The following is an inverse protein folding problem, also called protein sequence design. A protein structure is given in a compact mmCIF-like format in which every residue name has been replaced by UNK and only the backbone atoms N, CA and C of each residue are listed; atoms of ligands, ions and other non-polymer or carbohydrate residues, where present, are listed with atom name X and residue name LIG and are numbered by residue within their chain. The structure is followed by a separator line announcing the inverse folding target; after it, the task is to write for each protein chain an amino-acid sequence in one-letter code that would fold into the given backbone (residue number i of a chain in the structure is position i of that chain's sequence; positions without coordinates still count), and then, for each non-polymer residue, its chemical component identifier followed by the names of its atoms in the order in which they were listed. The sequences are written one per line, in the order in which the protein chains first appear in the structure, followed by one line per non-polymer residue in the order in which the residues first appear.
data_IF_274223510984
#
_entry.id   IF_274223510984
#
_cell.length_a   1.000
_cell.length_b   1.000
_cell.length_c   1.000
_cell.angle_alpha   90.00
_cell.angle_beta   90.00
_cell.angle_gamma   90.00
#
_symmetry.space_group_name_H-M   'P 1'
#
loop_
_entity.id
_entity.type
_entity.pdbx_description
1 polymer ?
#
# COMPACT_ATOMS: atom_id res chain seq x y z
N UNK A 1 2.21 -4.68 -11.36
CA UNK A 1 2.81 -5.76 -11.61
C UNK A 1 3.46 -5.43 -13.03
N UNK A 2 2.85 -5.37 -14.18
CA UNK A 2 3.69 -5.23 -15.02
C UNK A 2 3.93 -4.34 -15.76
N UNK A 3 3.79 -3.10 -15.14
CA UNK A 3 4.69 -1.45 -14.88
C UNK A 3 6.14 -1.64 -13.87
N UNK A 4 5.52 -2.41 -13.01
CA UNK A 4 7.12 -2.84 -12.63
C UNK A 4 7.92 -3.86 -12.88
N UNK A 5 7.77 -4.78 -13.64
CA UNK A 5 8.37 -5.43 -14.55
C UNK A 5 8.64 -4.79 -15.86
N UNK A 6 8.51 -3.78 -16.39
CA UNK A 6 8.71 -3.18 -17.93
C UNK A 6 9.79 -2.11 -17.28
N UNK A 7 10.28 -1.35 -16.24
CA UNK A 7 11.41 -0.96 -15.56
C UNK A 7 12.32 -1.75 -14.83
N UNK A 8 12.79 -3.13 -14.74
CA UNK A 8 13.04 -3.87 -14.41
C UNK A 8 12.74 -3.88 -12.90
N UNK A 9 11.97 -3.55 -12.40
CA UNK A 9 11.73 -3.67 -10.46
C UNK A 9 11.26 -5.00 -10.42
N UNK A 10 11.39 -5.22 -8.89
CA UNK A 10 11.47 -6.58 -8.42
C UNK A 10 9.66 -6.07 -7.88
N UNK A 11 8.69 -6.99 -8.14
CA UNK A 11 7.23 -7.03 -7.86
C UNK A 11 7.11 -8.11 -6.79
N UNK A 12 6.58 -7.53 -5.74
CA UNK A 12 6.10 -8.51 -4.49
C UNK A 12 5.10 -8.14 -4.24
N UNK A 13 3.66 -9.55 -3.30
CA UNK A 13 2.42 -8.97 -3.17
C UNK A 13 2.19 -10.03 -2.01
N UNK A 14 1.09 -9.67 -1.55
CA UNK A 14 0.57 -10.57 -0.17
C UNK A 14 -0.91 -10.43 -0.15
N UNK A 15 -1.74 -11.10 -0.21
CA UNK A 15 -3.14 -11.39 -0.22
C UNK A 15 -3.48 -10.47 1.30
N UNK A 16 -4.97 -9.97 0.97
CA UNK A 16 -5.43 -8.81 2.07
C UNK A 16 -5.91 -9.74 2.79
N UNK A 17 -5.86 -10.56 3.10
CA UNK A 17 -6.48 -11.91 3.85
C UNK A 17 -5.54 -12.95 4.91
N UNK A 18 -4.39 -12.18 4.58
CA UNK A 18 -3.09 -12.72 5.48
C UNK A 18 -3.11 -11.62 6.51
N UNK A 19 -2.81 -12.38 7.73
CA UNK A 19 -2.48 -11.17 8.95
C UNK A 19 -1.65 -10.20 8.57
N UNK A 20 -0.99 -9.22 9.78
CA UNK A 20 -0.46 -8.43 9.53
C UNK A 20 1.19 -8.99 9.75
N UNK A 21 1.28 -10.59 10.71
CA UNK A 21 2.76 -10.92 11.19
C UNK A 21 3.31 -11.43 9.63
N UNK A 22 1.97 -12.54 8.89
CA UNK A 22 2.66 -13.19 7.43
C UNK A 22 3.04 -11.82 6.25
N UNK A 23 2.20 -10.68 6.40
CA UNK A 23 2.71 -9.93 5.80
C UNK A 23 4.38 -9.05 5.88
N UNK A 24 4.41 -8.49 6.92
CA UNK A 24 5.62 -8.30 7.75
C UNK A 24 6.88 -9.65 7.44
N UNK A 25 6.42 -10.60 7.62
CA UNK A 25 7.69 -11.65 7.57
C UNK A 25 8.25 -11.59 5.86
N UNK A 26 7.50 -11.40 4.91
CA UNK A 26 7.61 -11.43 3.57
C UNK A 26 8.48 -9.76 3.33
N UNK A 27 7.37 -8.60 3.84
CA UNK A 27 7.73 -7.46 3.11
C UNK A 27 9.43 -6.82 3.87
N UNK A 28 9.51 -7.63 5.26
CA UNK A 28 10.57 -7.08 5.84
C UNK A 28 12.00 -7.48 5.21
N UNK A 29 11.77 -8.15 4.44
CA UNK A 29 13.48 -9.19 3.78
C UNK A 29 13.41 -8.90 2.60
N UNK A 30 12.42 -7.99 2.07
CA UNK A 30 12.97 -7.58 0.49
C UNK A 30 13.40 -5.86 0.86
N UNK A 31 12.54 -5.27 2.02
CA UNK A 31 12.98 -3.57 2.06
C UNK A 31 12.68 -2.66 1.21
N UNK A 32 10.94 -3.14 0.76
CA UNK A 32 10.20 -2.28 -0.31
C UNK A 32 10.25 -0.81 -0.13
N UNK A 33 10.93 -0.09 -1.52
CA UNK A 33 10.69 0.95 -1.60
C UNK A 33 9.47 1.99 -1.79
N UNK A 34 8.73 0.80 -2.34
CA UNK A 34 7.27 0.95 -2.71
C UNK A 34 6.72 0.73 -2.55
N UNK A 35 5.03 1.22 -1.67
CA UNK A 35 4.25 0.34 -1.53
C UNK A 35 2.59 0.84 -1.75
N UNK A 36 2.26 -0.36 -2.24
CA UNK A 36 0.61 0.02 -3.18
C UNK A 36 -0.10 -0.68 -1.95
N UNK A 37 -1.27 -0.15 -1.70
CA UNK A 37 -2.61 -0.66 -0.91
C UNK A 37 -3.75 -0.10 -1.29
N UNK A 38 -4.44 -1.16 -1.00
CA UNK A 38 -6.18 -0.38 -1.05
C UNK A 38 -6.70 -0.25 0.10
N UNK A 39 -7.73 0.46 0.48
CA UNK A 39 -8.50 1.13 1.41
C UNK A 39 -9.13 0.38 2.02
N UNK A 40 -9.57 -1.03 1.31
CA UNK A 40 -10.11 -2.43 1.61
C UNK A 40 -11.12 -2.90 0.48
N UNK A 41 -11.87 -3.62 1.16
CA UNK A 41 -12.32 -4.77 0.14
C UNK A 41 -13.92 -5.23 -0.15
N UNK A 42 -14.20 -5.26 -1.11
CA UNK A 42 -15.74 -5.54 -1.32
C UNK A 42 -15.78 -7.11 -1.10
N UNK A 43 -16.31 -7.64 -0.54
CA UNK A 43 -16.49 -9.59 -0.70
C UNK A 43 -18.36 -9.30 0.11
N UNK A 44 -18.97 -10.51 -0.57
CA UNK A 44 -20.57 -10.81 -0.30
C UNK A 44 -21.12 -9.26 0.70
N UNK A 45 -21.52 -7.90 -0.65
CA UNK A 45 -21.75 -7.17 -0.20
C UNK A 45 -21.41 -6.08 1.17
N UNK A 46 -20.26 -6.91 1.72
CA UNK A 46 -19.85 -6.30 3.23
C UNK A 46 -18.61 -5.18 2.74
N UNK A 47 -18.23 -4.17 3.35
CA UNK A 47 -16.75 -3.69 3.30
C UNK A 47 -15.99 -4.02 4.80
N UNK A 48 -15.11 -4.51 4.33
CA UNK A 48 -13.66 -4.51 5.35
C UNK A 48 -12.57 -3.33 4.88
N UNK A 49 -12.36 -2.58 5.66
CA UNK A 49 -11.36 -1.78 5.94
C UNK A 49 -10.04 -2.42 6.16
N UNK A 50 -9.19 -2.14 5.26
CA UNK A 50 -7.79 -2.44 5.64
C UNK A 50 -7.26 -1.28 6.77
N UNK A 51 -7.57 0.01 7.18
CA UNK A 51 -6.52 0.68 7.49
C UNK A 51 -5.82 0.51 8.97
N UNK A 52 -6.85 -0.03 9.82
CA UNK A 52 -5.41 -0.74 11.37
C UNK A 52 -4.71 -1.91 10.88
N UNK A 53 -4.85 -2.78 9.54
CA UNK A 53 -3.61 -3.71 9.20
C UNK A 53 -2.79 -2.69 8.35
N UNK A 54 -2.85 -2.06 7.29
CA UNK A 54 -2.39 -1.04 6.66
C UNK A 54 -1.36 0.15 7.35
N UNK A 55 -2.04 0.94 8.69
CA UNK A 55 -1.16 1.41 9.47
C UNK A 55 0.13 0.59 10.47
N UNK A 56 -0.72 -0.83 10.34
CA UNK A 56 0.63 -2.04 11.51
C UNK A 56 1.70 -2.10 10.70
N UNK A 57 1.44 -2.39 9.46
CA UNK A 57 2.59 -2.79 8.40
C UNK A 57 3.48 -1.35 8.03
N UNK A 58 2.60 -0.37 7.53
CA UNK A 58 3.78 0.69 7.33
C UNK A 58 4.66 1.52 8.43
N UNK A 59 3.96 1.23 9.44
CA UNK A 59 4.59 1.47 10.70
C UNK A 59 6.01 0.67 11.37
N UNK A 60 6.25 -0.76 10.61
CA UNK A 60 7.15 -1.47 10.98
C UNK A 60 8.20 -1.21 9.58
N UNK A 61 7.55 -0.99 8.55
CA UNK A 61 8.41 -0.87 7.09
C UNK A 61 8.98 0.34 6.88
N UNK A 62 8.30 1.82 7.55
CA UNK A 62 8.79 3.24 7.66
C UNK A 62 10.35 3.29 8.02
N UNK A 63 10.92 2.18 8.62
CA UNK A 63 11.96 2.57 9.22
C UNK A 63 13.06 1.42 8.71
N UNK A 64 12.30 0.75 7.63
CA UNK A 64 13.51 -0.24 6.62
C UNK A 64 12.82 0.36 4.97
N UNK A 65 13.54 1.15 4.63
CA UNK A 65 13.82 1.55 3.13
C UNK A 65 12.42 2.18 2.49
N UNK A 66 11.23 2.10 2.81
CA UNK A 66 9.90 2.64 2.39
C UNK A 66 9.86 4.52 1.87
N UNK A 67 9.61 4.63 0.90
CA UNK A 67 9.86 5.60 0.50
C UNK A 67 8.52 6.68 -0.14
N UNK A 68 7.60 5.94 -0.57
CA UNK A 68 6.54 6.00 -1.32
C UNK A 68 5.46 4.90 -0.96
N UNK A 69 3.81 5.40 -1.08
CA UNK A 69 3.04 5.19 -0.37
C UNK A 69 1.94 5.02 -1.59
N UNK A 70 1.27 4.44 -1.98
CA UNK A 70 0.42 4.65 -3.47
C UNK A 70 -1.19 3.93 -2.86
N UNK A 71 -1.77 4.61 -2.47
CA UNK A 71 -3.18 3.97 -1.79
C UNK A 71 -4.51 4.37 -3.06
N UNK A 72 -5.06 2.91 -3.23
CA UNK A 72 -6.02 2.76 -4.09
C UNK A 72 -7.29 2.55 -3.41
N UNK A 73 -8.51 3.75 -3.78
CA UNK A 73 -9.39 3.94 -3.25
C UNK A 73 -10.46 3.10 -3.80
N UNK A 74 -10.93 1.42 -2.77
CA UNK A 74 -12.00 0.66 -3.47
C UNK A 74 -13.32 0.84 -2.58
N UNK A 75 -12.93 1.37 -1.07
CA UNK A 75 -14.12 1.39 -0.11
C UNK A 75 -14.41 2.66 0.18
N UNK A 76 -13.60 4.73 -0.28
CA UNK A 76 -13.73 5.62 -0.08
C UNK A 76 -13.44 5.93 1.72
N UNK A 77 -12.78 5.07 2.39
CA UNK A 77 -11.96 5.19 3.19
C UNK A 77 -11.13 6.79 3.27
N UNK A 78 -10.77 7.79 3.21
CA UNK A 78 -10.51 8.56 3.17
C UNK A 78 -9.39 9.32 4.48
N UNK A 79 -9.69 8.64 5.69
CA UNK A 79 -8.57 8.19 6.66
C UNK A 79 -7.68 7.91 6.70
N UNK A 80 -7.62 6.98 5.58
CA UNK A 80 -6.52 6.11 5.31
C UNK A 80 -5.08 7.25 4.78
N UNK A 81 -5.53 8.12 3.94
CA UNK A 81 -4.48 8.72 3.15
C UNK A 81 -4.17 9.75 4.24
N UNK A 82 -5.12 10.59 5.51
CA UNK A 82 -4.83 10.89 6.18
C UNK A 82 -3.93 10.92 7.60
N UNK A 83 -4.29 9.31 7.53
CA UNK A 83 -3.28 8.74 8.51
C UNK A 83 -2.00 8.59 8.46
N UNK A 84 -1.78 8.02 7.14
CA UNK A 84 0.06 7.76 6.47
C UNK A 84 0.41 9.05 6.05
N UNK A 85 0.28 10.20 5.85
CA UNK A 85 0.84 11.43 5.57
C UNK A 85 1.19 12.06 7.66
N UNK A 86 0.69 11.79 7.74
CA UNK A 86 1.09 11.73 9.22
C UNK A 86 2.42 10.90 9.89
N UNK A 87 2.24 9.59 9.09
CA UNK A 87 3.61 8.66 9.38
C UNK A 87 4.89 9.34 8.90
N UNK A 88 4.95 10.32 8.14
CA UNK A 88 6.69 10.76 7.42
C UNK A 88 6.38 10.36 6.34
N UNK A 89 5.79 9.45 5.74
CA UNK A 89 6.22 8.73 4.36
C UNK A 89 5.12 9.61 3.31
N UNK A 90 6.52 9.59 2.18
CA UNK A 90 5.67 10.50 1.13
C UNK A 90 4.59 9.18 0.25
N UNK A 91 3.15 10.14 0.52
CA UNK A 91 1.58 9.05 0.37
C UNK A 91 0.93 9.71 -0.85
N UNK A 92 0.87 8.89 -2.02
CA UNK A 92 0.01 9.75 -3.10
C UNK A 92 -1.43 8.37 -3.13
N UNK A 93 -2.01 9.17 -4.22
CA UNK A 93 -3.20 8.40 -4.57
C UNK A 93 -2.86 7.96 -5.94
N UNK A 94 -3.41 6.57 -6.64
CA UNK A 94 -3.45 6.00 -7.41
C UNK A 94 -3.60 6.73 -9.04
N UNK A 95 -4.19 7.32 -8.51
CA UNK A 95 -5.56 8.35 -10.08
C UNK A 95 -3.97 9.50 -9.77
N UNK A 96 -4.06 10.18 -8.85
CA UNK A 96 -2.93 11.42 -8.92
C UNK A 96 -1.68 10.88 -9.55
N UNK A 97 -1.05 9.60 -9.13
CA UNK A 97 0.23 8.84 -9.45
C UNK A 97 0.15 8.84 -10.46
N UNK A 98 -1.27 8.14 -11.76
CA UNK A 98 -1.18 7.92 -13.06
C UNK A 98 -1.18 9.49 -13.93
N UNK A 99 -1.99 10.76 -13.19
CA UNK A 99 -1.99 11.83 -13.91
C UNK A 99 -0.56 12.19 -14.41
N UNK A 100 0.50 12.22 -13.62
CA UNK A 100 1.73 12.59 -13.71
C UNK A 100 2.36 11.90 -15.28
N UNK A 101 1.84 10.69 -15.94
CA UNK A 101 2.00 10.18 -16.81
C UNK A 101 1.01 10.02 -17.64
N UNK A 102 0.23 10.41 -17.92
CA UNK A 102 -1.14 10.59 -18.52
C UNK A 102 -0.44 11.49 -19.75
N UNK A 103 -0.16 10.70 -21.22
CA UNK A 103 0.83 11.20 -22.19
C UNK A 103 -1.00 11.85 -23.35
#
# INVERSE_FOLDING_TARGET
MLAAATIGAVWTAISPENGVAAALDRFEQVEPTVLFVDDGMIYNEKQWSSLDKTMKIVDRLRFKGLKLIITIKKINEDRMMDNLKLMGIETREYDNFLERYAI
#
